data_IF_864353636495
#
_entry.id   IF_864353636495
#
_cell.length_a   1.000
_cell.length_b   1.000
_cell.length_c   1.000
_cell.angle_alpha   90.00
_cell.angle_beta   90.00
_cell.angle_gamma   90.00
#
_symmetry.space_group_name_H-M   'P 1'
#
loop_
_entity.id
_entity.type
_entity.pdbx_description
1 polymer ?
#
# COMPACT_ATOMS: atom_id res chain seq x y z
N UNK A 1 -0.58 18.22 20.35
CA UNK A 1 -1.39 18.18 19.44
C UNK A 1 -0.47 17.46 18.01
N UNK A 2 -1.23 16.66 17.82
CA UNK A 2 -0.69 15.46 17.43
C UNK A 2 -0.01 16.01 15.20
N UNK A 3 0.99 15.05 15.16
CA UNK A 3 1.62 15.96 13.84
C UNK A 3 1.00 14.84 12.84
N UNK A 4 0.41 15.61 11.79
CA UNK A 4 -0.60 14.54 10.84
C UNK A 4 0.61 14.00 9.59
N UNK A 5 0.29 12.52 10.16
CA UNK A 5 0.88 11.06 9.22
C UNK A 5 0.14 10.80 7.99
N UNK A 6 0.07 10.94 6.75
CA UNK A 6 -0.31 10.34 5.35
C UNK A 6 0.81 9.06 5.49
N UNK A 7 -0.56 7.85 4.98
CA UNK A 7 0.28 6.57 4.55
C UNK A 7 -0.55 6.52 2.68
N UNK A 8 0.64 6.56 2.14
CA UNK A 8 0.58 6.04 0.62
C UNK A 8 0.49 4.78 0.71
N UNK A 9 -0.32 4.08 0.02
CA UNK A 9 -0.57 2.54 -0.39
C UNK A 9 -1.17 2.50 -1.64
N UNK A 10 -0.98 1.24 -2.04
CA UNK A 10 -1.90 0.59 -3.43
C UNK A 10 -3.10 -0.50 -2.55
N UNK A 11 -3.70 -0.30 -3.89
CA UNK A 11 -4.60 -1.64 -3.87
C UNK A 11 -4.20 -3.48 -3.21
N UNK A 12 -3.94 -3.31 -2.21
CA UNK A 12 -3.39 -4.61 -1.65
C UNK A 12 -3.96 -4.94 -0.21
N UNK A 13 -4.40 -6.34 -0.07
CA UNK A 13 -4.71 -6.79 1.55
C UNK A 13 -3.59 -6.44 2.61
N UNK A 14 -2.07 -6.36 1.65
CA UNK A 14 -1.49 -5.96 2.80
C UNK A 14 -1.20 -4.84 3.52
N UNK A 15 -1.90 -3.84 2.94
CA UNK A 15 -2.04 -2.47 3.27
C UNK A 15 -2.69 -1.88 4.31
N UNK A 16 -3.86 -3.46 4.63
CA UNK A 16 -4.69 -3.13 5.87
C UNK A 16 -4.00 -3.16 7.21
N UNK A 17 -3.11 -4.30 6.83
CA UNK A 17 -2.21 -4.59 8.27
C UNK A 17 -0.97 -3.70 8.78
N UNK A 18 -0.75 -2.69 7.02
CA UNK A 18 0.27 -1.86 7.45
C UNK A 18 -0.33 -0.69 8.42
N UNK A 19 -1.55 -0.27 7.79
CA UNK A 19 -2.54 0.92 8.93
C UNK A 19 -2.96 0.03 10.04
N UNK A 20 -3.32 -0.87 9.81
CA UNK A 20 -3.51 -1.36 11.71
C UNK A 20 -2.07 -0.79 12.73
N UNK A 21 -0.78 -1.64 11.77
CA UNK A 21 0.10 -0.74 12.91
C UNK A 21 0.78 -0.08 13.36
N UNK A 22 0.22 1.17 12.23
CA UNK A 22 0.59 2.40 12.91
C UNK A 22 -0.50 3.07 13.12
N UNK A 23 -2.15 3.08 13.29
CA UNK A 23 -3.12 3.88 13.46
C UNK A 23 -2.92 4.58 14.58
N UNK A 24 -1.86 4.08 15.54
CA UNK A 24 -2.39 4.32 16.89
C UNK A 24 -1.18 5.56 17.02
N UNK A 25 -0.57 6.06 15.61
CA UNK A 25 0.49 7.00 15.86
C UNK A 25 0.11 8.62 15.51
N UNK A 26 -1.04 8.57 15.09
CA UNK A 26 -1.78 9.82 14.58
C UNK A 26 -2.03 10.23 12.97
N UNK A 27 -2.20 8.53 12.18
CA UNK A 27 -2.42 8.16 10.78
C UNK A 27 -3.48 9.24 10.83
N UNK A 28 -4.10 10.63 10.18
CA UNK A 28 -4.83 11.39 9.68
C UNK A 28 -5.75 10.52 8.02
N UNK A 29 -4.74 10.44 7.29
CA UNK A 29 -5.09 9.72 5.97
C UNK A 29 -4.79 9.22 5.81
N UNK A 30 -5.36 8.51 4.60
CA UNK A 30 -4.46 7.20 3.52
C UNK A 30 -5.19 7.69 2.47
N UNK A 31 -3.91 8.08 1.50
CA UNK A 31 -3.62 8.37 0.27
C UNK A 31 -3.90 6.49 -0.66
N UNK A 32 -5.11 5.97 -0.81
CA UNK A 32 -4.91 4.77 -1.37
C UNK A 32 -4.87 4.62 -2.90
N UNK A 33 -3.86 4.63 -3.73
CA UNK A 33 -3.96 4.23 -5.16
C UNK A 33 -4.90 3.02 -5.90
N UNK A 34 -5.97 3.28 -6.96
CA UNK A 34 -6.71 2.02 -7.46
C UNK A 34 -6.14 1.40 -7.93
N UNK A 35 -4.82 1.76 -8.56
CA UNK A 35 -3.98 0.89 -9.42
C UNK A 35 -4.23 0.63 -10.87
N UNK A 36 -3.14 -0.05 -11.68
CA UNK A 36 -3.53 -0.51 -12.94
C UNK A 36 -4.57 -2.08 -12.21
N UNK A 37 -5.45 -1.85 -13.05
CA UNK A 37 -6.32 -3.11 -13.27
C UNK A 37 -5.53 -4.69 -13.89
N UNK A 38 -5.55 -5.49 -12.76
CA UNK A 38 -5.49 -7.15 -13.01
C UNK A 38 -4.01 -7.37 -14.27
N UNK A 39 -2.46 -7.74 -13.47
CA UNK A 39 -1.93 -8.08 -14.14
C UNK A 39 -1.84 -9.19 -15.25
N UNK A 40 -2.50 -8.99 -16.51
CA UNK A 40 -2.47 -9.79 -17.42
C UNK A 40 -1.41 -10.21 -17.87
N UNK A 41 -1.53 -11.67 -18.01
CA UNK A 41 0.06 -12.01 -18.27
C UNK A 41 0.78 -12.23 -19.78
N UNK A 42 2.00 -11.79 -19.69
CA UNK A 42 2.08 -10.75 -21.28
C UNK A 42 2.95 -12.38 -22.01
N UNK A 43 3.04 -13.60 -21.44
CA UNK A 43 3.28 -14.49 -21.70
C UNK A 43 3.03 -15.76 -21.60
N UNK A 44 2.98 -17.05 -22.14
CA UNK A 44 2.14 -18.07 -22.10
C UNK A 44 2.85 -18.91 -20.74
N UNK A 45 4.65 -18.51 -20.98
CA UNK A 45 4.69 -19.39 -19.73
C UNK A 45 4.37 -18.64 -18.44
N UNK A 46 4.13 -17.11 -18.22
CA UNK A 46 3.42 -16.37 -16.94
C UNK A 46 2.29 -17.04 -17.00
N UNK A 47 1.29 -17.25 -17.58
CA UNK A 47 -0.22 -17.81 -17.64
C UNK A 47 -0.22 -19.37 -17.23
N UNK A 48 1.19 -20.04 -17.99
CA UNK A 48 0.95 -21.50 -16.76
C UNK A 48 1.96 -21.49 -15.43
N UNK A 49 2.56 -20.76 -15.34
CA UNK A 49 2.70 -20.13 -13.85
C UNK A 49 1.56 -20.02 -12.96
N UNK A 50 0.99 -19.06 -13.36
CA UNK A 50 -0.94 -18.83 -12.68
C UNK A 50 -1.24 -19.88 -12.49
N UNK A 51 -1.53 -20.96 -13.78
CA UNK A 51 -2.41 -21.75 -13.77
C UNK A 51 -1.90 -23.13 -12.37
N UNK A 52 -0.25 -23.19 -12.87
CA UNK A 52 0.18 -24.03 -11.71
C UNK A 52 0.21 -23.31 -10.04
N UNK A 53 0.34 -22.29 -10.11
CA UNK A 53 0.08 -21.39 -8.63
C UNK A 53 -1.44 -21.52 -8.39
N UNK A 54 -2.84 -21.54 -8.63
CA UNK A 54 -4.03 -21.75 -8.86
C UNK A 54 -4.04 -23.47 -8.49
N UNK A 55 -3.62 -24.25 -9.17
CA UNK A 55 -4.20 -25.67 -8.70
C UNK A 55 -3.38 -25.93 -7.57
N UNK A 56 -1.94 -25.79 -6.85
CA UNK A 56 -1.12 -25.90 -5.87
C UNK A 56 -1.94 -25.31 -4.76
N UNK A 57 -2.29 -24.13 -4.56
CA UNK A 57 -2.62 -23.16 -3.46
C UNK A 57 -3.77 -23.78 -2.78
N UNK A 58 -4.41 -24.37 -3.15
CA UNK A 58 -5.35 -24.90 -1.94
C UNK A 58 -4.99 -26.21 -1.12
N UNK A 59 -3.72 -27.10 -2.09
CA UNK A 59 -3.03 -28.09 -0.98
C UNK A 59 -1.77 -27.39 -0.43
N UNK A 60 -1.27 -26.52 -0.51
CA UNK A 60 -0.53 -25.45 -0.13
C UNK A 60 -0.76 -24.99 1.07
N UNK A 61 -2.46 -24.11 1.06
CA UNK A 61 -3.17 -24.05 2.24
C UNK A 61 -3.89 -24.96 3.16
N UNK A 62 -3.46 -26.11 2.89
CA UNK A 62 -4.15 -27.27 3.57
C UNK A 62 -2.72 -27.66 4.52
N UNK A 63 -1.83 -27.87 3.58
CA UNK A 63 -0.59 -27.82 4.93
C UNK A 63 0.46 -26.86 5.56
N UNK A 64 0.18 -25.69 5.29
CA UNK A 64 0.17 -24.38 5.65
C UNK A 64 -0.99 -23.72 7.20
N UNK A 65 -2.05 -24.39 7.13
CA UNK A 65 -3.22 -23.99 8.31
C UNK A 65 -2.04 -24.10 9.78
N UNK A 66 -1.15 -24.66 9.85
CA UNK A 66 -1.00 -24.58 11.39
C UNK A 66 0.08 -23.81 11.27
N UNK A 67 0.57 -23.39 10.36
CA UNK A 67 2.01 -22.64 10.45
C UNK A 67 1.20 -20.99 10.11
N UNK A 68 0.22 -20.63 9.39
CA UNK A 68 -0.63 -19.74 9.53
C UNK A 68 -1.46 -19.24 10.53
N UNK A 69 -1.91 -20.26 11.57
CA UNK A 69 -2.67 -20.12 12.66
C UNK A 69 -1.40 -19.55 13.86
N UNK A 70 -0.24 -20.07 13.86
CA UNK A 70 0.96 -20.24 14.63
C UNK A 70 0.93 -18.86 14.22
N UNK A 71 1.30 -18.39 12.74
CA UNK A 71 2.13 -16.71 12.70
C UNK A 71 0.35 -15.87 13.49
N UNK A 72 -1.23 -15.60 13.16
CA UNK A 72 -2.11 -15.11 13.44
C UNK A 72 -1.84 -15.07 14.98
N UNK A 73 -1.32 -16.29 15.46
CA UNK A 73 -1.21 -16.32 17.56
C UNK A 73 0.02 -15.52 17.67
N UNK A 74 1.17 -15.43 17.08
CA UNK A 74 2.47 -14.76 17.58
C UNK A 74 2.36 -13.53 17.30
N UNK A 75 1.92 -12.95 15.89
CA UNK A 75 1.88 -11.73 15.76
C UNK A 75 0.45 -11.21 15.45
N UNK A 76 0.28 -10.07 15.89
CA UNK A 76 -1.34 -8.81 15.91
C UNK A 76 -1.75 -9.05 14.70
N UNK A 77 -1.46 -9.20 13.66
CA UNK A 77 -2.34 -9.25 12.41
C UNK A 77 -3.33 -8.64 12.19
N UNK A 78 -3.81 -7.76 12.26
CA UNK A 78 -5.33 -7.39 12.35
C UNK A 78 -5.33 -6.80 11.06
N UNK A 79 -6.42 -7.43 10.19
CA UNK A 79 -6.66 -7.20 9.07
C UNK A 79 -7.82 -6.49 8.73
N UNK A 80 -8.68 -5.62 9.60
CA UNK A 80 -9.82 -4.90 10.10
C UNK A 80 -9.80 -3.76 8.46
N UNK A 81 -10.91 -3.75 7.83
CA UNK A 81 -10.46 -2.56 6.89
C UNK A 81 -10.42 -1.32 7.31
N UNK A 82 -9.37 -0.58 6.29
CA UNK A 82 -9.44 0.85 6.35
C UNK A 82 -10.70 1.61 6.61
N UNK A 83 -11.01 2.60 7.73
CA UNK A 83 -12.03 3.10 7.72
C UNK A 83 -12.61 4.10 6.59
N UNK A 84 -13.53 3.94 5.93
CA UNK A 84 -13.76 5.15 4.40
C UNK A 84 -13.65 6.42 4.52
N UNK A 85 -13.92 6.98 5.51
CA UNK A 85 -13.53 8.68 6.15
C UNK A 85 -12.18 8.76 5.81
N UNK A 86 -10.87 7.52 6.48
CA UNK A 86 -9.85 8.05 5.84
C UNK A 86 -8.82 8.05 5.14
N UNK A 87 -9.77 7.18 3.77
CA UNK A 87 -9.34 6.97 2.74
C UNK A 87 -9.50 7.98 1.11
N UNK A 88 -8.40 9.12 0.59
CA UNK A 88 -8.26 9.53 -0.13
C UNK A 88 -8.15 8.58 -1.68
N UNK A 89 -9.16 8.08 -2.34
CA UNK A 89 -8.70 7.40 -3.61
C UNK A 89 -8.48 8.05 -4.70
N UNK A 90 -6.89 8.14 -4.95
CA UNK A 90 -6.17 8.31 -6.65
C UNK A 90 -5.88 7.60 -7.05
N UNK A 91 -6.12 8.13 -8.61
CA UNK A 91 -5.56 6.76 -9.61
C UNK A 91 -4.19 6.82 -9.90
N UNK A 92 -3.04 7.36 -10.10
CA UNK A 92 -1.88 6.93 -9.29
C UNK A 92 -1.59 7.88 -8.24
N UNK A 93 -0.21 7.29 -7.69
CA UNK A 93 0.01 8.45 -6.59
C UNK A 93 1.31 9.22 -7.08
N UNK A 94 1.63 9.24 -8.63
CA UNK A 94 2.59 10.19 -9.43
C UNK A 94 1.07 11.31 -10.29
N UNK A 95 -0.05 11.50 -9.62
CA UNK A 95 -0.77 12.25 -9.95
C UNK A 95 -0.80 13.39 -9.76
N UNK A 96 -1.36 14.73 -10.58
CA UNK A 96 -1.19 15.91 -9.89
C UNK A 96 -2.37 15.88 -8.77
N UNK A 97 -3.11 15.36 -8.83
CA UNK A 97 -4.00 15.26 -7.44
C UNK A 97 -3.71 14.87 -6.30
N UNK A 98 -2.89 13.74 -6.34
CA UNK A 98 -1.66 13.26 -5.32
C UNK A 98 -1.24 14.24 -4.53
N UNK A 99 -0.05 15.31 -5.28
CA UNK A 99 0.47 16.44 -4.59
C UNK A 99 -0.16 17.37 -4.05
N UNK A 100 -1.60 17.47 -4.97
CA UNK A 100 -3.33 18.48 -4.12
C UNK A 100 -3.63 17.78 -2.80
N UNK A 101 -3.32 16.37 -2.54
CA UNK A 101 -3.73 16.20 -1.28
C UNK A 101 -2.63 16.14 -0.20
N UNK A 102 -1.35 15.95 -0.69
CA UNK A 102 -0.48 16.31 0.30
C UNK A 102 -0.54 17.62 0.26
N UNK A 103 -0.23 18.97 -0.29
CA UNK A 103 0.15 20.46 0.14
C UNK A 103 -1.25 20.44 0.50
N UNK A 104 -2.34 20.15 0.62
CA UNK A 104 -3.60 20.53 1.29
C UNK A 104 -3.65 19.72 2.49
N UNK A 105 -3.06 18.59 3.19
CA UNK A 105 -3.19 17.73 4.35
C UNK A 105 -1.71 18.58 4.64
N UNK A 106 -0.64 19.22 4.38
CA UNK A 106 0.50 19.13 4.94
C UNK A 106 1.19 18.49 5.94
N UNK A 107 1.31 16.82 5.73
CA UNK A 107 1.76 15.97 6.45
C UNK A 107 3.17 16.17 7.13
N UNK A 108 3.68 16.39 8.15
CA UNK A 108 4.92 16.09 8.72
C UNK A 108 5.56 14.70 8.45
N UNK A 109 4.68 14.01 8.05
CA UNK A 109 5.72 12.00 7.84
C UNK A 109 4.65 12.07 6.43
N UNK A 110 5.30 11.34 5.75
CA UNK A 110 4.99 10.52 4.80
C UNK A 110 5.18 8.90 4.50
N UNK A 111 4.20 8.05 4.71
CA UNK A 111 4.45 6.93 4.79
C UNK A 111 4.57 5.82 3.79
N UNK A 112 5.24 5.14 3.20
CA UNK A 112 4.91 4.60 1.72
C UNK A 112 5.06 2.91 1.54
N UNK A 113 4.12 2.65 1.21
CA UNK A 113 4.00 1.16 0.92
C UNK A 113 3.00 -0.15 0.26
N UNK A 114 4.15 -0.67 -0.93
CA UNK A 114 3.82 -1.44 -2.18
C UNK A 114 3.08 -0.69 -2.74
N UNK A 115 3.72 0.52 -3.04
CA UNK A 115 3.20 1.75 -4.30
C UNK A 115 4.27 1.19 -5.39
N UNK A 116 4.09 1.73 -6.77
CA UNK A 116 5.10 1.94 -7.68
C UNK A 116 6.03 2.70 -6.92
N UNK A 117 7.21 2.44 -8.51
CA UNK A 117 8.25 3.90 -7.88
C UNK A 117 7.29 5.45 -8.15
N UNK A 118 7.84 5.59 -6.85
CA UNK A 118 7.23 7.07 -6.88
C UNK A 118 8.30 8.00 -7.08
N UNK A 119 8.05 8.95 -8.51
CA UNK A 119 9.06 9.88 -8.74
C UNK A 119 8.93 10.92 -7.37
N UNK A 120 10.35 11.01 -6.97
CA UNK A 120 10.45 12.49 -5.88
C UNK A 120 10.54 13.54 -6.47
N UNK A 121 9.65 14.09 -5.63
CA UNK A 121 8.81 15.59 -6.20
C UNK A 121 10.13 16.39 -6.20
N UNK A 122 10.88 17.01 -7.31
CA UNK A 122 11.89 17.49 -7.47
C UNK A 122 12.06 18.76 -6.38
N UNK A 123 12.62 18.99 -5.43
CA UNK A 123 13.24 19.63 -4.54
C UNK A 123 13.48 21.19 -5.48
N UNK A 124 12.62 22.23 -5.31
CA UNK A 124 13.38 23.44 -6.10
C UNK A 124 14.55 23.31 -5.90
N UNK A 125 15.50 23.73 -7.29
CA UNK A 125 16.53 24.29 -7.64
C UNK A 125 16.77 25.29 -6.47
N UNK A 126 18.33 25.02 -5.95
CA UNK A 126 19.50 25.72 -5.46
C UNK A 126 20.29 25.95 -6.40
N UNK A 127 20.22 26.37 -7.30
CA UNK A 127 21.16 26.78 -7.91
C UNK A 127 21.96 28.32 -8.26
N UNK A 128 23.11 28.23 -7.17
CA UNK A 128 23.66 29.47 -6.84
C UNK A 128 25.09 29.34 -8.02
N UNK A 129 25.15 29.92 -9.03
CA UNK A 129 26.46 29.88 -9.54
C UNK A 129 27.77 30.50 -8.50
N UNK A 130 28.96 29.26 -8.44
CA UNK A 130 30.09 30.67 -8.20
C UNK A 130 31.47 29.77 -9.17
#
# INVERSE_FOLDING_TARGET
MGRPIVLLIGKNRASAYVYQAIRNLGVTHVIQEDGPSEHRPESIKHWMTHVYVRLTSPVMRLSSRARIQELKRRYPLNDEPIPFHHILRVTSLNDTKTTMWLDRLDPQLIVTHETGPIDRVSSPDSTVRC
#
